data_IF_437254697881
#
_entry.id   IF_437254697881
#
_cell.length_a   1.000
_cell.length_b   1.000
_cell.length_c   1.000
_cell.angle_alpha   90.00
_cell.angle_beta   90.00
_cell.angle_gamma   90.00
#
_symmetry.space_group_name_H-M   'P 1'
#
loop_
_entity.id
_entity.type
_entity.pdbx_description
1 polymer ?
#
# COMPACT_ATOMS: atom_id res chain seq x y z
N UNK A 1 -70.20 7.31 24.38
CA UNK A 1 -68.80 7.31 23.34
C UNK A 1 -67.91 5.75 23.81
N UNK A 2 -68.02 4.53 23.87
CA UNK A 2 -67.17 3.54 24.16
C UNK A 2 -66.58 2.94 23.56
N UNK A 3 -64.85 3.04 23.51
CA UNK A 3 -63.79 2.58 22.90
C UNK A 3 -63.48 1.30 23.36
N UNK A 4 -63.30 0.33 22.36
CA UNK A 4 -63.48 -1.29 22.67
C UNK A 4 -62.25 -1.72 21.50
N UNK A 5 -60.79 -1.89 22.77
CA UNK A 5 -60.31 -2.84 22.30
C UNK A 5 -60.01 -4.10 22.71
N UNK A 6 -59.39 -4.81 21.55
CA UNK A 6 -58.26 -5.35 22.12
C UNK A 6 -57.42 -6.06 20.44
N UNK A 7 -55.95 -5.64 20.47
CA UNK A 7 -54.94 -7.09 19.86
C UNK A 7 -55.88 -7.92 19.20
N UNK A 8 -54.83 -8.27 17.57
CA UNK A 8 -54.11 -9.44 17.72
C UNK A 8 -52.56 -9.01 16.73
N UNK A 9 -52.08 -10.11 17.12
CA UNK A 9 -50.28 -10.11 16.61
C UNK A 9 -50.08 -10.63 15.13
N UNK A 10 -48.62 -10.97 14.79
CA UNK A 10 -48.28 -11.64 14.05
C UNK A 10 -48.44 -11.64 12.38
N UNK A 11 -47.48 -10.52 11.76
CA UNK A 11 -46.69 -10.76 10.90
C UNK A 11 -45.25 -10.44 11.28
N UNK A 12 -44.42 -11.55 11.10
CA UNK A 12 -43.80 -12.39 10.52
C UNK A 12 -42.18 -11.44 10.73
N UNK A 13 -41.43 -11.90 10.70
CA UNK A 13 -40.02 -12.31 10.87
C UNK A 13 -39.53 -12.49 9.40
N UNK A 14 -39.10 -12.29 8.81
CA UNK A 14 -37.63 -12.84 8.28
C UNK A 14 -36.76 -12.19 7.08
N UNK A 15 -35.40 -12.07 7.48
CA UNK A 15 -34.41 -11.89 6.76
C UNK A 15 -33.68 -11.04 5.89
N UNK A 16 -32.81 -10.33 6.52
CA UNK A 16 -31.65 -10.40 6.25
C UNK A 16 -31.19 -9.38 5.00
N UNK A 17 -30.66 -8.06 5.12
CA UNK A 17 -29.74 -7.50 4.22
C UNK A 17 -28.28 -7.31 4.69
N UNK A 18 -27.36 -8.27 4.81
CA UNK A 18 -25.66 -7.87 4.57
C UNK A 18 -24.93 -6.97 5.61
N UNK A 19 -24.37 -7.99 6.43
CA UNK A 19 -23.11 -7.08 7.25
C UNK A 19 -22.08 -6.48 6.79
N UNK A 20 -21.89 -5.33 6.93
CA UNK A 20 -20.64 -4.35 7.11
C UNK A 20 -20.58 -4.77 8.41
N UNK A 21 -18.95 -5.33 8.95
CA UNK A 21 -17.98 -4.65 10.25
C UNK A 21 -17.81 -3.90 9.84
N UNK A 22 -18.81 -2.47 9.85
CA UNK A 22 -17.90 -1.72 9.83
C UNK A 22 -17.25 -1.38 11.24
N UNK A 23 -15.25 -1.70 10.90
CA UNK A 23 -14.63 -2.08 11.34
C UNK A 23 -14.35 -0.46 12.20
N UNK A 24 -14.40 0.15 13.41
CA UNK A 24 -14.72 1.11 13.93
C UNK A 24 -13.73 2.44 13.57
N UNK A 25 -14.42 3.36 13.47
CA UNK A 25 -13.30 4.12 12.96
C UNK A 25 -11.78 4.47 13.39
N UNK A 26 -10.88 4.38 12.54
CA UNK A 26 -9.37 4.21 13.00
C UNK A 26 -9.12 5.59 14.45
N UNK A 27 -8.49 5.43 15.25
CA UNK A 27 -8.34 7.05 16.04
C UNK A 27 -6.93 7.50 15.15
N UNK A 28 -7.05 9.04 15.32
CA UNK A 28 -5.95 9.43 15.18
C UNK A 28 -4.70 9.52 15.03
N UNK A 29 -4.23 8.73 16.35
CA UNK A 29 -2.81 7.93 16.30
C UNK A 29 -2.36 7.07 15.00
N UNK A 30 -3.29 5.95 15.76
CA UNK A 30 -3.26 4.76 14.80
C UNK A 30 -3.39 4.87 13.08
N UNK A 31 -4.56 6.11 12.38
CA UNK A 31 -4.16 6.30 11.11
C UNK A 31 -2.63 7.20 10.95
N UNK A 32 -2.04 7.79 11.80
CA UNK A 32 -1.13 8.27 11.43
C UNK A 32 0.58 7.26 11.73
N UNK A 33 0.36 6.37 12.37
CA UNK A 33 1.00 4.91 12.55
C UNK A 33 1.01 4.09 11.05
N UNK A 34 -0.50 4.14 10.67
CA UNK A 34 -0.10 3.31 9.29
C UNK A 34 0.01 4.26 8.02
N UNK A 35 0.05 5.25 7.84
CA UNK A 35 0.69 6.54 7.11
C UNK A 35 2.36 6.57 7.21
N UNK A 36 2.72 6.70 8.37
CA UNK A 36 4.10 6.58 8.61
C UNK A 36 4.98 4.51 8.03
N UNK A 37 3.96 4.03 7.96
CA UNK A 37 4.27 2.23 7.53
C UNK A 37 4.32 2.55 6.05
N UNK A 38 3.36 3.04 5.94
CA UNK A 38 3.39 3.28 4.16
C UNK A 38 4.52 3.70 3.48
N UNK A 39 4.61 4.87 4.00
CA UNK A 39 6.21 5.52 3.52
C UNK A 39 7.26 4.98 3.88
N UNK A 40 7.52 4.09 4.98
CA UNK A 40 8.85 3.41 5.34
C UNK A 40 8.88 2.23 4.07
N UNK A 41 7.46 1.83 3.95
CA UNK A 41 7.35 0.51 2.92
C UNK A 41 7.54 1.06 1.96
N UNK A 42 6.99 2.62 1.21
CA UNK A 42 7.14 2.71 -0.14
C UNK A 42 8.64 3.05 -0.33
N UNK A 43 9.42 3.79 1.19
CA UNK A 43 11.08 4.10 0.51
C UNK A 43 11.90 2.49 0.49
N UNK A 44 11.30 1.84 1.20
CA UNK A 44 12.53 0.82 0.68
C UNK A 44 12.28 -0.08 -0.42
N UNK A 45 11.02 -0.07 -0.58
CA UNK A 45 10.68 -0.72 -2.59
C UNK A 45 11.47 0.64 -3.05
N UNK A 46 11.39 1.44 -3.29
CA UNK A 46 12.19 2.63 -4.32
C UNK A 46 13.67 2.53 -3.88
N UNK A 47 13.87 2.18 -2.66
CA UNK A 47 15.60 2.03 -2.81
C UNK A 47 15.94 0.92 -3.22
N UNK A 48 14.99 0.07 -3.24
CA UNK A 48 15.35 -1.57 -3.74
C UNK A 48 14.78 -1.42 -5.42
N UNK A 49 14.62 -0.42 -6.26
CA UNK A 49 14.16 -0.39 -7.59
C UNK A 49 13.03 -0.85 -8.14
N UNK A 50 12.42 -0.65 -6.83
CA UNK A 50 10.69 -1.38 -7.59
C UNK A 50 10.26 -0.28 -8.15
N UNK A 51 9.32 -0.44 -8.79
CA UNK A 51 8.32 0.36 -10.15
C UNK A 51 7.45 1.31 -9.50
N UNK A 52 7.27 2.38 -9.69
CA UNK A 52 6.43 3.14 -8.73
C UNK A 52 4.91 2.91 -9.08
N UNK A 53 4.29 2.06 -9.97
CA UNK A 53 2.96 1.49 -10.08
C UNK A 53 3.04 0.68 -8.85
N UNK A 54 4.34 -0.04 -8.20
CA UNK A 54 4.08 -1.37 -7.47
C UNK A 54 4.32 -0.89 -6.40
N UNK A 55 4.65 -0.01 -6.48
CA UNK A 55 4.71 1.18 -4.82
C UNK A 55 3.82 1.26 -4.62
N UNK A 56 3.22 1.97 -5.18
CA UNK A 56 1.57 2.84 -4.96
C UNK A 56 0.82 1.45 -4.88
N UNK A 57 0.64 0.26 -5.42
CA UNK A 57 -0.57 -0.71 -5.48
C UNK A 57 -0.17 -1.11 -3.44
N UNK A 58 1.19 -1.44 -3.31
CA UNK A 58 1.83 -2.23 -2.24
C UNK A 58 1.39 -1.18 -1.23
N UNK A 59 1.14 0.22 -1.27
CA UNK A 59 0.84 0.86 -0.23
C UNK A 59 -0.92 1.20 0.28
N UNK A 60 -1.17 1.22 -1.45
CA UNK A 60 -2.61 1.31 -0.97
C UNK A 60 -3.46 0.07 -0.42
N UNK A 61 -2.61 -1.36 -0.48
CA UNK A 61 -3.26 -2.51 -0.01
C UNK A 61 -2.43 -2.82 1.44
N UNK A 62 -1.79 -2.31 1.42
CA UNK A 62 -1.63 -1.97 2.95
C UNK A 62 -2.28 -1.76 3.72
N UNK A 63 -2.69 -0.04 3.42
CA UNK A 63 -3.29 0.73 4.24
C UNK A 63 -4.77 0.63 4.66
N UNK A 64 -5.19 -0.48 3.22
CA UNK A 64 -6.70 -1.25 3.18
C UNK A 64 -6.93 -2.59 3.89
N UNK A 65 -5.40 -3.04 3.83
CA UNK A 65 -5.51 -4.24 4.96
C UNK A 65 -5.49 -4.12 6.33
N UNK A 66 -5.12 -2.81 6.93
CA UNK A 66 -4.94 -1.66 8.33
C UNK A 66 -6.05 -1.29 8.60
N UNK A 67 -7.19 -1.17 8.10
CA UNK A 67 -8.47 -0.68 8.65
C UNK A 67 -8.51 0.81 7.95
N UNK A 68 -8.16 1.27 6.71
CA UNK A 68 -8.15 2.56 6.46
C UNK A 68 -9.54 2.53 5.35
N UNK A 69 -10.44 3.24 4.98
CA UNK A 69 -11.61 3.11 4.02
C UNK A 69 -10.98 3.38 2.92
N UNK A 70 -10.07 4.85 2.60
CA UNK A 70 -10.14 4.81 1.69
C UNK A 70 -7.93 5.43 1.48
N UNK A 71 -7.22 5.28 -0.06
CA UNK A 71 -5.90 5.74 0.05
C UNK A 71 -5.55 5.97 -1.13
N UNK A 72 -5.14 7.04 -1.32
CA UNK A 72 -4.58 7.97 -2.40
C UNK A 72 -2.58 7.65 -2.34
N UNK A 73 -1.63 7.44 -3.16
CA UNK A 73 -0.06 7.25 -3.21
C UNK A 73 -0.23 7.63 -4.73
N UNK A 74 0.87 8.86 -4.84
CA UNK A 74 1.67 9.06 -5.56
C UNK A 74 2.79 9.01 -5.56
N UNK A 75 3.72 8.68 -6.31
CA UNK A 75 5.18 8.44 -6.37
C UNK A 75 5.51 9.49 -7.94
N UNK A 76 6.43 10.14 -7.12
CA UNK A 76 7.44 11.44 -7.95
C UNK A 76 8.93 10.84 -8.04
N UNK A 77 9.46 11.04 -8.79
CA UNK A 77 10.85 10.87 -9.10
C UNK A 77 12.21 10.88 -7.59
N UNK A 78 11.09 11.79 -6.57
CA UNK A 78 11.90 12.29 -5.76
C UNK A 78 11.25 12.04 -4.32
N UNK A 79 9.71 11.72 -4.26
CA UNK A 79 8.87 12.07 -3.17
C UNK A 79 7.94 10.46 -3.27
N UNK A 80 7.38 10.34 -2.02
CA UNK A 80 6.26 9.46 -1.82
C UNK A 80 5.31 10.58 -1.43
N UNK A 81 4.24 10.61 -1.84
CA UNK A 81 2.76 10.71 -1.22
C UNK A 81 1.85 10.17 -0.96
N UNK A 82 1.69 10.04 0.46
CA UNK A 82 0.10 9.46 0.54
C UNK A 82 -0.59 9.95 1.59
N UNK A 83 -1.89 9.81 0.92
CA UNK A 83 -3.24 9.93 2.16
C UNK A 83 -3.84 8.80 2.24
N UNK A 84 -4.29 8.34 3.17
CA UNK A 84 -5.01 7.44 3.85
C UNK A 84 -6.51 8.43 4.73
N UNK A 85 -7.17 7.81 5.14
CA UNK A 85 -8.52 7.78 5.23
C UNK A 85 -9.07 6.92 6.10
N UNK A 86 -10.00 7.29 7.49
CA UNK A 86 -10.33 6.38 8.02
C UNK A 86 -11.98 7.52 8.92
N UNK A 87 -13.07 6.83 9.04
CA UNK A 87 -14.17 7.48 9.67
C UNK A 87 -14.24 8.97 9.64
N UNK A 88 -13.62 9.77 8.41
CA UNK A 88 -13.99 11.29 8.30
C UNK A 88 -12.46 12.29 8.77
N UNK A 89 -11.69 11.27 9.05
CA UNK A 89 -10.13 11.97 9.67
C UNK A 89 -9.21 11.18 8.20
N UNK A 90 -8.74 11.84 7.36
CA UNK A 90 -7.63 11.75 7.00
C UNK A 90 -6.34 12.68 6.98
N UNK A 91 -5.37 11.61 6.52
CA UNK A 91 -3.85 12.20 7.14
C UNK A 91 -3.11 12.24 5.37
N UNK A 92 -2.61 13.16 5.90
CA UNK A 92 -1.32 13.08 4.27
C UNK A 92 0.05 13.82 4.57
N UNK A 93 0.88 12.87 3.97
CA UNK A 93 2.54 13.26 4.47
C UNK A 93 3.14 12.54 2.97
N UNK A 94 4.43 13.37 3.50
CA UNK A 94 5.17 12.90 1.86
C UNK A 94 6.25 13.03 2.13
N UNK A 95 7.23 11.80 2.10
CA UNK A 95 8.58 11.61 1.98
C UNK A 95 9.41 11.86 0.85
N UNK A 96 10.46 12.37 0.87
CA UNK A 96 11.36 12.58 0.15
C UNK A 96 12.41 11.18 -0.07
N UNK A 97 12.88 10.76 -0.89
CA UNK A 97 13.74 9.99 -1.47
C UNK A 97 14.69 9.92 -1.89
N UNK A 98 16.01 10.07 -0.65
CA UNK A 98 17.32 10.86 -1.30
C UNK A 98 18.29 9.52 -2.02
N UNK A 99 17.92 8.32 -1.73
CA UNK A 99 18.41 6.48 -2.42
C UNK A 99 17.85 6.29 -3.29
N UNK A 100 17.66 6.69 -4.36
CA UNK A 100 17.34 6.18 -5.55
C UNK A 100 18.05 6.03 -6.20
N UNK A 101 18.56 4.27 -6.31
CA UNK A 101 20.16 3.98 -6.49
C UNK A 101 20.02 2.40 -7.31
N UNK A 102 19.67 2.03 -8.41
CA UNK A 102 20.10 1.09 -8.71
C UNK A 102 21.66 1.06 -8.69
N UNK A 103 22.51 -0.13 -8.49
CA UNK A 103 23.62 -0.11 -8.06
C UNK A 103 24.12 -0.35 -9.71
N UNK A 104 24.18 1.09 -10.10
CA UNK A 104 25.09 1.32 -11.83
C UNK A 104 26.35 0.84 -11.75
N UNK A 105 27.22 1.08 -10.97
CA UNK A 105 28.67 0.19 -10.96
C UNK A 105 28.55 -0.81 -10.81
N UNK A 106 27.86 -1.98 -10.46
CA UNK A 106 27.72 -3.36 -10.86
C UNK A 106 27.11 -3.86 -11.97
N UNK A 107 25.97 -3.17 -12.59
CA UNK A 107 25.34 -3.19 -13.85
C UNK A 107 26.51 -3.57 -14.61
N UNK A 108 27.24 -1.93 -14.49
CA UNK A 108 28.05 -1.44 -16.00
C UNK A 108 29.07 -2.80 -15.61
N UNK A 109 29.47 -3.19 -14.42
CA UNK A 109 30.88 -4.34 -14.31
C UNK A 109 30.24 -5.76 -15.00
N UNK A 110 29.01 -6.08 -14.86
CA UNK A 110 28.26 -6.92 -15.18
C UNK A 110 28.53 -7.27 -16.69
N UNK A 111 27.57 -5.92 -17.28
CA UNK A 111 27.65 -5.72 -18.64
C UNK A 111 28.98 -5.69 -19.61
N UNK A 112 30.03 -5.22 -19.10
CA UNK A 112 31.15 -5.32 -19.19
C UNK A 112 31.60 -6.72 -19.50
N UNK A 113 31.54 -7.20 -18.39
CA UNK A 113 32.12 -9.28 -18.13
C UNK A 113 30.96 -9.82 -19.23
N UNK A 114 29.34 -9.35 -19.46
CA UNK A 114 28.99 -10.23 -20.52
C UNK A 114 29.55 -9.99 -21.87
N UNK A 115 29.47 -8.57 -22.52
CA UNK A 115 30.54 -8.12 -23.31
C UNK A 115 31.78 -9.02 -23.64
N UNK A 116 32.57 -8.94 -22.62
CA UNK A 116 33.95 -9.56 -22.93
C UNK A 116 33.90 -11.21 -23.09
N UNK A 117 32.44 -11.41 -22.15
CA UNK A 117 32.06 -13.21 -22.96
C UNK A 117 32.01 -13.63 -24.14
N UNK A 118 30.99 -12.60 -24.58
CA UNK A 118 30.13 -12.98 -25.76
C UNK A 118 31.42 -12.51 -27.17
N UNK A 119 32.96 -11.29 -26.78
CA UNK A 119 33.67 -10.95 -27.83
C UNK A 119 34.73 -12.18 -27.17
N UNK A 120 34.48 -13.60 -27.01
CA UNK A 120 35.59 -14.28 -26.67
C UNK A 120 36.86 -14.61 -25.67
N UNK A 121 36.62 -13.44 -25.08
CA UNK A 121 37.95 -13.03 -24.42
C UNK A 121 38.14 -13.69 -22.80
N UNK A 122 36.60 -14.08 -22.21
CA UNK A 122 36.32 -14.71 -21.16
C UNK A 122 35.84 -16.58 -21.39
N UNK A 123 36.64 -17.38 -20.87
CA UNK A 123 36.05 -18.84 -20.72
C UNK A 123 35.65 -19.11 -19.44
N UNK A 124 34.69 -20.61 -19.57
CA UNK A 124 34.17 -20.66 -18.26
C UNK A 124 35.32 -21.47 -17.12
N UNK A 125 36.45 -21.24 -17.52
CA UNK A 125 37.74 -21.75 -16.32
C UNK A 125 37.88 -21.10 -15.33
N UNK A 126 37.57 -19.77 -15.84
CA UNK A 126 38.57 -18.92 -14.49
C UNK A 126 37.18 -18.44 -12.95
N UNK A 127 36.01 -19.16 -13.45
CA UNK A 127 35.67 -18.37 -12.10
C UNK A 127 35.74 -19.80 -11.37
N UNK A 128 36.60 -20.02 -10.34
CA UNK A 128 36.07 -20.66 -8.89
C UNK A 128 37.06 -19.98 -8.07
#
# INVERSE_FOLDING_TARGET
MSTIHPEDPHSGSEKNALGTDAEAPLDRQTLADIVDLALSTGQLLIENGAESRRVEETIRTLGNGLGCDWGDVSVSYDAIIVSHSSGGEFRTKIRHVNRRGVNMTLITAISHLTHRVADGRFDRIMVR
#
